data_IF_787568474370
#
_entry.id   IF_787568474370
#
_cell.length_a   1.000
_cell.length_b   1.000
_cell.length_c   1.000
_cell.angle_alpha   90.00
_cell.angle_beta   90.00
_cell.angle_gamma   90.00
#
_symmetry.space_group_name_H-M   'P 1'
#
loop_
_entity.id
_entity.type
_entity.pdbx_description
1 polymer ?
#
# COMPACT_ATOMS: atom_id res chain seq x y z
N UNK A 1 15.69 -4.81 15.84
CA UNK A 1 14.91 -4.11 15.82
C UNK A 1 13.39 -4.91 14.33
N UNK A 2 13.80 -4.58 13.40
CA UNK A 2 13.34 -5.69 12.02
C UNK A 2 13.07 -7.33 12.44
N UNK A 3 14.14 -7.70 12.95
CA UNK A 3 13.65 -9.28 12.69
C UNK A 3 12.58 -9.49 13.76
N UNK A 4 12.62 -8.33 15.12
CA UNK A 4 11.85 -8.54 16.16
C UNK A 4 10.25 -8.45 15.39
N UNK A 5 10.60 -7.35 14.66
CA UNK A 5 8.92 -6.98 14.04
C UNK A 5 8.63 -8.42 13.02
N UNK A 6 9.31 -8.80 12.43
CA UNK A 6 9.33 -9.82 11.20
C UNK A 6 8.68 -11.07 12.36
N UNK A 7 9.30 -11.28 13.51
CA UNK A 7 8.71 -12.63 14.22
C UNK A 7 7.14 -11.97 14.76
N UNK A 8 6.63 -10.74 15.44
CA UNK A 8 5.36 -10.48 16.02
C UNK A 8 4.51 -10.55 14.75
N UNK A 9 4.57 -9.84 13.38
CA UNK A 9 4.39 -10.28 12.22
C UNK A 9 3.92 -11.44 11.49
N UNK A 10 4.08 -12.65 12.02
CA UNK A 10 4.17 -13.83 11.77
C UNK A 10 2.81 -14.47 12.03
N UNK A 11 2.21 -13.88 12.83
CA UNK A 11 0.71 -14.48 13.28
C UNK A 11 0.15 -13.63 12.54
N UNK A 12 0.29 -12.65 11.66
CA UNK A 12 -0.86 -12.12 10.68
C UNK A 12 0.03 -12.47 9.56
N UNK A 13 0.62 -13.56 9.24
CA UNK A 13 1.22 -13.96 7.57
C UNK A 13 1.66 -12.61 6.74
N UNK A 14 2.45 -11.61 7.82
CA UNK A 14 2.97 -10.37 7.41
C UNK A 14 4.24 -10.21 7.32
N UNK A 15 4.80 -9.63 6.18
CA UNK A 15 6.55 -9.63 6.27
C UNK A 15 6.68 -8.45 5.71
N UNK A 16 8.24 -8.33 6.49
CA UNK A 16 7.97 -6.61 6.54
C UNK A 16 10.06 -6.79 6.42
N UNK A 17 10.62 -5.85 5.16
CA UNK A 17 11.70 -5.80 4.40
C UNK A 17 12.09 -4.25 4.70
N UNK A 18 12.87 -4.10 5.39
CA UNK A 18 13.90 -3.05 5.29
C UNK A 18 14.48 -2.38 4.07
N UNK A 19 13.34 -1.80 3.08
CA UNK A 19 14.83 -1.29 2.02
C UNK A 19 14.71 0.17 1.96
N UNK A 20 14.91 0.64 3.04
CA UNK A 20 15.41 2.00 3.43
C UNK A 20 15.48 2.41 4.17
N UNK A 21 16.72 3.47 4.80
CA UNK A 21 17.09 3.91 5.90
C UNK A 21 17.39 5.19 5.77
N UNK A 22 16.78 6.70 6.33
CA UNK A 22 17.91 7.83 6.00
C UNK A 22 17.53 8.27 7.33
N UNK A 23 18.73 8.39 7.76
CA UNK A 23 18.75 9.38 9.23
C UNK A 23 19.60 11.29 8.67
N UNK A 24 18.34 11.93 9.37
CA UNK A 24 18.37 13.69 9.38
C UNK A 24 19.86 14.05 10.09
N UNK A 25 20.82 13.96 10.12
CA UNK A 25 22.14 14.44 10.56
C UNK A 25 22.55 15.74 10.67
N UNK A 26 21.66 16.17 9.47
CA UNK A 26 21.91 17.69 9.02
C UNK A 26 21.17 18.49 9.96
N UNK A 27 19.67 18.63 9.19
CA UNK A 27 18.45 19.49 9.74
C UNK A 27 17.77 18.20 9.73
N UNK A 28 16.09 18.73 10.35
CA UNK A 28 15.08 17.56 9.95
C UNK A 28 14.77 18.14 9.19
N UNK A 29 13.91 17.72 8.19
CA UNK A 29 12.68 17.66 6.95
C UNK A 29 11.49 18.71 7.19
N UNK A 30 11.15 17.96 8.14
CA UNK A 30 10.30 18.22 8.83
C UNK A 30 10.66 19.20 10.04
N UNK A 31 9.39 20.33 10.66
CA UNK A 31 9.49 20.99 11.80
C UNK A 31 8.67 19.84 12.89
N UNK A 32 9.17 18.81 13.60
CA UNK A 32 8.99 18.05 14.38
C UNK A 32 8.55 18.70 16.07
N UNK A 33 7.42 18.49 16.37
CA UNK A 33 6.67 19.25 17.14
C UNK A 33 6.08 18.47 18.20
N UNK A 34 6.20 18.80 19.77
CA UNK A 34 5.64 17.60 20.87
C UNK A 34 4.06 17.33 20.64
N UNK A 35 3.36 17.91 20.02
CA UNK A 35 1.71 17.57 19.40
C UNK A 35 1.98 16.49 17.97
N UNK A 36 1.79 15.40 18.34
CA UNK A 36 1.74 14.06 17.60
C UNK A 36 1.21 14.40 16.49
N UNK A 37 0.16 14.87 16.26
CA UNK A 37 -1.31 14.50 15.43
C UNK A 37 -0.37 15.79 14.25
N UNK A 38 0.33 16.93 14.80
CA UNK A 38 1.38 17.95 13.81
C UNK A 38 2.00 17.35 12.99
N UNK A 39 3.09 16.80 14.31
CA UNK A 39 4.13 15.81 13.27
C UNK A 39 3.94 14.88 12.78
N UNK A 40 3.11 13.52 12.58
CA UNK A 40 2.31 12.73 11.32
C UNK A 40 1.54 13.02 10.36
N UNK A 41 1.55 14.52 10.77
CA UNK A 41 1.00 15.59 9.26
C UNK A 41 1.37 15.90 8.65
N UNK A 42 2.71 16.16 9.03
CA UNK A 42 3.55 16.78 8.32
C UNK A 42 4.87 15.82 7.68
N UNK A 43 4.72 14.56 8.08
CA UNK A 43 5.31 13.28 8.20
C UNK A 43 4.91 12.81 6.80
N UNK A 44 3.94 12.79 6.66
CA UNK A 44 2.71 12.35 5.69
C UNK A 44 2.88 13.24 4.30
N UNK A 45 2.72 14.40 4.52
CA UNK A 45 2.99 15.56 3.39
C UNK A 45 4.81 15.49 2.83
N UNK A 46 5.40 15.24 3.42
CA UNK A 46 7.10 15.17 3.64
C UNK A 46 6.97 13.58 2.50
N UNK A 47 6.58 12.76 3.09
CA UNK A 47 6.39 11.11 2.60
C UNK A 47 5.93 11.05 0.95
N UNK A 48 4.91 11.84 1.19
CA UNK A 48 4.27 11.80 -0.59
C UNK A 48 5.12 13.01 -1.56
N UNK A 49 5.60 14.11 -0.86
CA UNK A 49 5.69 14.99 -1.80
C UNK A 49 7.50 14.88 -2.09
N UNK A 50 8.24 14.77 -1.08
CA UNK A 50 9.55 14.04 -1.23
C UNK A 50 10.24 13.04 -1.30
N UNK A 51 9.45 11.96 -0.54
CA UNK A 51 10.37 10.30 -0.77
C UNK A 51 9.81 9.80 -1.50
N UNK A 52 8.51 9.59 -1.58
CA UNK A 52 7.82 8.88 -2.50
C UNK A 52 8.72 9.04 -4.03
N UNK A 53 8.83 10.23 -4.68
CA UNK A 53 9.29 10.73 -5.94
C UNK A 53 10.34 10.19 -6.05
N UNK A 54 11.25 10.05 -4.76
CA UNK A 54 12.87 9.16 -5.45
C UNK A 54 13.18 7.61 -4.75
N UNK A 55 12.24 7.28 -3.48
CA UNK A 55 12.21 6.07 -3.02
C UNK A 55 10.88 5.57 -3.20
N UNK A 56 10.24 4.65 -4.28
CA UNK A 56 9.68 3.88 -3.75
C UNK A 56 9.09 2.77 -2.80
N UNK A 57 7.93 2.82 -1.77
CA UNK A 57 8.48 2.27 -0.48
C UNK A 57 6.69 2.07 -0.45
N UNK A 58 6.48 1.34 0.90
CA UNK A 58 4.83 0.54 1.17
C UNK A 58 4.47 1.52 2.35
N UNK A 59 5.39 1.58 2.86
CA UNK A 59 4.92 2.40 4.41
C UNK A 59 6.22 2.99 5.09
N UNK A 60 5.99 4.14 5.67
CA UNK A 60 7.52 4.76 6.21
C UNK A 60 7.12 5.29 7.95
N UNK A 61 8.30 4.69 8.80
CA UNK A 61 7.70 5.21 9.97
C UNK A 61 8.91 6.65 10.70
N UNK A 62 8.59 7.50 10.71
CA UNK A 62 9.81 7.96 11.86
C UNK A 62 9.74 7.68 13.05
N UNK A 63 11.11 7.84 13.26
CA UNK A 63 11.74 7.65 14.87
C UNK A 63 12.10 8.79 15.46
N UNK A 64 11.78 9.58 16.37
CA UNK A 64 12.02 10.73 16.78
C UNK A 64 12.45 11.03 18.09
N UNK A 65 14.07 11.76 18.72
CA UNK A 65 13.70 11.67 20.27
C UNK A 65 13.13 13.08 20.70
N UNK A 66 12.03 13.58 20.18
CA UNK A 66 11.07 14.33 20.61
C UNK A 66 10.11 13.55 21.68
N UNK A 67 9.89 14.13 22.92
CA UNK A 67 8.85 13.55 23.65
C UNK A 67 7.25 14.02 23.17
N UNK A 68 6.68 13.51 22.85
CA UNK A 68 5.40 13.88 22.43
C UNK A 68 4.29 13.91 23.97
N UNK A 69 3.40 15.13 23.52
CA UNK A 69 2.55 15.59 24.73
C UNK A 69 1.53 14.11 25.37
N UNK A 70 1.35 14.04 26.64
CA UNK A 70 0.64 13.50 26.85
C UNK A 70 1.15 11.81 27.41
N UNK A 71 0.79 10.88 27.13
CA UNK A 71 1.10 9.61 27.15
C UNK A 71 1.49 8.56 25.73
N UNK A 72 1.66 9.19 24.55
CA UNK A 72 1.65 8.81 23.41
C UNK A 72 3.14 8.56 23.06
N UNK A 73 3.10 7.59 22.92
CA UNK A 73 4.87 6.90 22.46
C UNK A 73 4.72 6.57 20.98
N UNK A 74 4.06 6.57 20.18
CA UNK A 74 3.64 6.31 18.65
C UNK A 74 2.28 7.40 18.75
N UNK A 75 1.82 7.24 17.04
CA UNK A 75 0.78 7.94 16.27
C UNK A 75 0.87 7.29 14.67
N UNK A 76 0.03 6.61 14.51
CA UNK A 76 -0.45 6.46 12.88
C UNK A 76 -2.10 6.32 12.48
N UNK A 77 -2.43 7.23 10.85
CA UNK A 77 -3.38 6.54 10.40
C UNK A 77 -3.86 5.39 10.66
N UNK A 78 -5.23 4.90 10.76
CA UNK A 78 -5.71 3.73 10.65
C UNK A 78 -6.14 3.26 9.06
N UNK A 79 -5.90 1.77 8.78
CA UNK A 79 -6.28 1.43 7.57
C UNK A 79 -5.89 1.81 6.26
N UNK A 80 -4.67 2.80 6.23
CA UNK A 80 -3.55 3.52 5.45
C UNK A 80 -2.12 3.00 4.52
N UNK A 81 -2.46 1.97 5.03
CA UNK A 81 -1.61 1.32 4.31
C UNK A 81 -1.61 1.75 2.28
N UNK A 82 -0.05 1.89 2.31
CA UNK A 82 -0.20 2.36 0.36
C UNK A 82 -0.61 3.48 0.09
N UNK A 83 -1.03 3.92 0.97
CA UNK A 83 -1.57 5.36 0.95
C UNK A 83 -0.53 6.56 0.80
N UNK A 84 -0.57 7.51 -0.33
CA UNK A 84 0.51 8.11 -0.40
C UNK A 84 0.68 8.78 0.79
N UNK A 85 0.12 9.72 1.28
CA UNK A 85 0.59 10.32 2.78
C UNK A 85 0.14 10.24 3.55
N UNK A 86 -0.74 8.97 3.94
CA UNK A 86 -1.46 8.46 5.17
C UNK A 86 -0.62 6.72 5.26
N UNK A 87 0.13 6.05 5.10
CA UNK A 87 1.27 4.77 4.99
C UNK A 87 2.34 5.45 5.74
N UNK A 88 1.81 5.65 6.92
CA UNK A 88 3.16 6.67 7.98
C UNK A 88 2.67 6.51 9.13
N UNK A 89 3.70 6.44 10.37
CA UNK A 89 3.53 6.67 11.70
C UNK A 89 4.70 7.17 12.31
N UNK A 90 4.74 7.96 13.15
CA UNK A 90 5.94 8.59 14.17
C UNK A 90 5.74 7.89 15.53
N UNK A 91 6.95 7.79 15.42
CA UNK A 91 7.44 6.88 17.06
C UNK A 91 8.33 7.89 17.37
N UNK A 92 8.20 7.92 19.25
CA UNK A 92 9.00 8.50 20.06
C UNK A 92 10.40 7.61 20.37
N UNK A 93 11.65 7.60 20.32
CA UNK A 93 12.63 7.19 20.90
C UNK A 93 12.62 6.57 22.20
N UNK A 94 11.52 5.97 22.69
CA UNK A 94 11.12 6.54 24.65
C UNK A 94 12.21 5.38 24.97
N UNK A 95 12.81 4.06 24.53
CA UNK A 95 13.82 3.03 25.43
C UNK A 95 14.61 2.47 24.51
N UNK A 96 15.74 2.07 25.08
CA UNK A 96 16.80 2.03 24.55
C UNK A 96 17.09 0.42 23.84
N UNK A 97 15.96 -0.33 24.98
CA UNK A 97 15.72 -1.67 24.73
C UNK A 97 14.62 -1.91 23.08
N UNK A 98 15.37 -2.25 22.29
CA UNK A 98 15.18 -2.08 20.94
C UNK A 98 14.20 -3.28 20.68
N UNK A 99 13.50 -4.14 21.56
CA UNK A 99 12.46 -5.27 21.60
C UNK A 99 11.36 -4.42 21.73
N UNK A 100 11.37 -3.28 23.18
CA UNK A 100 10.54 -2.65 23.31
C UNK A 100 10.02 -1.21 22.12
N UNK A 101 11.00 -1.18 21.31
CA UNK A 101 10.78 0.02 20.51
C UNK A 101 10.08 -0.90 19.08
N UNK A 102 10.49 -1.85 19.21
CA UNK A 102 9.92 -2.85 18.05
C UNK A 102 8.07 -3.06 18.82
N UNK A 103 8.43 -3.20 19.59
CA UNK A 103 6.52 -3.99 19.95
C UNK A 103 6.00 -2.51 19.62
N UNK A 104 6.63 -0.95 19.86
CA UNK A 104 5.59 0.40 19.56
C UNK A 104 5.86 0.42 18.12
N UNK A 105 6.59 -0.11 17.04
CA UNK A 105 6.33 0.03 16.02
C UNK A 105 5.83 -0.75 14.95
N UNK A 106 5.24 -2.23 15.91
CA UNK A 106 4.40 -2.70 15.27
C UNK A 106 3.12 -2.59 15.78
N UNK A 107 2.66 -1.95 17.11
CA UNK A 107 1.45 -0.49 16.96
C UNK A 107 1.10 -0.35 16.28
N UNK A 108 2.16 0.68 15.66
CA UNK A 108 1.58 2.10 15.02
C UNK A 108 1.54 1.31 13.28
N UNK A 109 2.18 0.41 13.12
CA UNK A 109 2.27 -0.73 11.80
C UNK A 109 0.85 -1.41 11.78
N UNK A 110 0.73 -2.26 12.70
CA UNK A 110 -1.21 -2.74 13.12
C UNK A 110 -2.04 -1.39 13.09
N UNK A 111 -2.05 -0.33 13.16
CA UNK A 111 -3.12 0.72 12.59
C UNK A 111 -2.87 0.99 11.18
N UNK A 112 -1.98 1.25 10.65
CA UNK A 112 -2.04 1.03 9.08
C UNK A 112 -2.71 0.06 8.43
N UNK A 113 -2.33 -1.07 9.10
CA UNK A 113 -2.76 -2.50 8.52
C UNK A 113 -4.49 -2.43 8.97
N UNK A 114 -4.77 -1.63 9.63
CA UNK A 114 -6.47 -1.61 9.61
C UNK A 114 -6.74 -2.16 11.64
N UNK A 115 -5.81 -2.51 12.00
CA UNK A 115 -6.10 -2.96 13.50
C UNK A 115 -6.32 -1.66 14.08
N UNK A 116 -7.25 -1.88 14.99
CA UNK A 116 -7.72 -0.86 16.04
C UNK A 116 -7.44 -1.45 17.36
N UNK A 117 -7.34 -0.36 18.55
CA UNK A 117 -6.90 -1.01 19.88
C UNK A 117 -7.93 -2.08 20.37
N UNK A 118 -7.52 -2.91 21.25
CA UNK A 118 -7.72 -4.04 22.08
C UNK A 118 -8.92 -3.70 22.72
N UNK A 119 -9.52 -4.50 22.95
CA UNK A 119 -10.82 -4.55 24.25
C UNK A 119 -10.54 -5.68 24.98
N UNK A 120 -11.69 -5.53 26.29
CA UNK A 120 -11.60 -6.34 27.11
C UNK A 120 -12.27 -7.53 26.76
N UNK A 121 -12.53 -8.04 25.54
CA UNK A 121 -13.20 -9.20 24.92
C UNK A 121 -11.39 -9.99 23.89
N UNK A 122 -10.66 -9.09 23.82
CA UNK A 122 -9.78 -9.54 22.53
C UNK A 122 -8.27 -10.28 23.96
N UNK A 123 -7.30 -11.45 23.19
CA UNK A 123 -6.92 -11.93 23.80
C UNK A 123 -5.65 -12.54 22.98
N UNK A 124 -4.43 -13.04 23.90
CA UNK A 124 -3.31 -13.14 23.14
C UNK A 124 -2.87 -14.13 24.15
N UNK A 125 -1.41 -14.53 23.85
CA UNK A 125 -0.47 -15.83 24.66
C UNK A 125 -0.20 -14.95 25.78
N UNK A 126 0.71 -13.87 25.49
CA UNK A 126 1.03 -13.11 27.48
C UNK A 126 0.06 -11.91 26.67
N UNK A 127 -0.58 -11.55 28.04
CA UNK A 127 -1.56 -10.21 27.83
C UNK A 127 0.03 -9.07 28.51
N UNK A 128 0.07 -7.96 28.29
CA UNK A 128 -1.00 -6.97 27.29
C UNK A 128 -0.38 -7.49 25.62
N UNK A 129 -1.21 -7.45 24.81
CA UNK A 129 -1.17 -7.44 23.80
C UNK A 129 -0.99 -6.41 22.71
N UNK A 130 0.10 -6.23 21.72
CA UNK A 130 0.34 -5.32 20.75
C UNK A 130 -0.51 -4.45 20.53
N UNK A 131 -1.44 -4.45 20.45
CA UNK A 131 -2.73 -3.36 20.52
C UNK A 131 -3.30 -3.29 21.76
N UNK A 132 -2.68 -3.25 22.55
CA UNK A 132 -3.03 -2.67 24.17
C UNK A 132 -3.29 -1.37 24.01
N UNK A 133 -4.43 -0.23 24.49
CA UNK A 133 -4.09 0.47 24.58
C UNK A 133 -3.44 1.52 25.66
N UNK A 134 -2.65 0.56 26.48
CA UNK A 134 -1.57 1.25 27.49
C UNK A 134 -0.39 0.93 27.39
N UNK A 135 0.84 1.90 27.47
CA UNK A 135 1.93 1.71 27.16
C UNK A 135 2.70 0.62 28.44
N UNK A 136 3.44 -0.77 27.80
CA UNK A 136 3.72 -1.54 28.66
C UNK A 136 5.42 -0.86 28.83
N UNK A 137 5.75 -1.58 30.19
CA UNK A 137 7.65 -1.36 30.18
C UNK A 137 8.30 -2.63 29.61
N UNK A 138 7.56 -3.77 29.40
CA UNK A 138 7.67 -4.66 29.02
C UNK A 138 7.81 -4.79 27.40
N UNK A 139 8.37 -5.60 26.13
CA UNK A 139 8.23 -6.03 25.14
C UNK A 139 6.46 -6.92 24.99
N UNK A 140 5.91 -6.05 23.71
CA UNK A 140 5.07 -7.08 23.85
C UNK A 140 5.16 -7.72 22.67
N UNK A 141 4.64 -9.02 22.20
CA UNK A 141 4.80 -10.17 21.23
C UNK A 141 4.08 -10.64 20.27
N UNK A 142 2.68 -10.47 20.87
CA UNK A 142 1.42 -11.39 20.17
C UNK A 142 0.34 -10.47 20.17
N UNK A 143 -0.23 -10.40 18.86
CA UNK A 143 -1.23 -9.54 18.09
C UNK A 143 -2.30 -10.42 18.82
N UNK A 144 -3.38 -9.90 19.29
CA UNK A 144 -4.89 -10.38 20.33
C UNK A 144 -5.44 -11.39 18.62
N UNK A 145 -6.46 -12.08 19.14
CA UNK A 145 -7.44 -12.62 17.96
C UNK A 145 -8.39 -11.55 17.44
N UNK A 146 -8.10 -10.63 18.22
CA UNK A 146 -9.37 -9.31 17.75
C UNK A 146 -8.43 -8.88 16.05
N UNK A 147 -7.40 -8.89 17.44
CA UNK A 147 -5.94 -7.56 16.08
C UNK A 147 -6.29 -8.88 14.35
N UNK A 148 -5.85 -10.40 14.83
CA UNK A 148 -5.76 -10.55 13.69
C UNK A 148 -7.23 -10.68 12.59
N UNK A 149 -8.45 -10.90 13.23
CA UNK A 149 -9.83 -10.61 12.92
C UNK A 149 -9.80 -9.38 11.42
N UNK A 150 -9.48 -8.19 12.68
CA UNK A 150 -9.66 -6.61 12.12
C UNK A 150 -8.82 -6.90 10.62
N UNK A 151 -7.46 -7.19 10.81
CA UNK A 151 -6.34 -7.37 9.58
C UNK A 151 -7.33 -7.86 8.58
N UNK A 152 -7.44 -9.29 8.50
CA UNK A 152 -8.78 -9.82 7.85
C UNK A 152 -9.47 -8.88 6.74
N UNK A 153 -10.26 -8.71 8.21
CA UNK A 153 -10.89 -7.73 7.53
C UNK A 153 -10.56 -6.61 6.56
N UNK A 154 -9.73 -5.96 7.19
CA UNK A 154 -9.10 -5.14 6.14
C UNK A 154 -8.56 -5.62 4.54
N UNK A 155 -7.82 -6.23 4.97
CA UNK A 155 -7.14 -7.43 3.92
C UNK A 155 -8.67 -7.14 2.26
N UNK A 156 -9.69 -7.90 3.04
CA UNK A 156 -10.62 -8.17 2.16
C UNK A 156 -11.47 -6.76 1.76
N UNK A 157 -11.38 -5.98 2.84
CA UNK A 157 -12.25 -4.83 2.21
C UNK A 157 -11.50 -4.04 1.46
N UNK A 158 -10.14 -3.47 1.50
CA UNK A 158 -9.31 -2.94 1.11
C UNK A 158 -8.45 -3.67 -0.18
N UNK A 159 -7.96 -4.45 -0.03
CA UNK A 159 -7.24 -5.21 -0.87
C UNK A 159 -6.31 -4.23 -1.69
N UNK A 160 -4.96 -3.51 -0.37
CA UNK A 160 -3.87 -2.46 -0.60
C UNK A 160 -2.93 -3.64 -1.98
N UNK A 161 -2.85 -3.13 -2.77
CA UNK A 161 -1.90 -3.84 -4.02
C UNK A 161 -0.43 -3.53 -3.50
N UNK A 162 -0.09 -2.27 -2.98
CA UNK A 162 1.36 -2.40 -2.83
C UNK A 162 2.23 -3.18 -2.36
N UNK A 163 1.34 -4.62 -1.62
CA UNK A 163 2.34 -5.06 -0.50
C UNK A 163 1.87 -6.88 -1.37
N UNK A 164 1.66 -6.85 -2.85
CA UNK A 164 1.64 -7.92 -3.16
C UNK A 164 3.28 -8.44 -3.59
N UNK A 165 3.59 -7.35 -4.25
CA UNK A 165 5.07 -7.37 -4.92
C UNK A 165 6.10 -8.18 -3.38
N UNK A 166 7.24 -8.55 -4.22
CA UNK A 166 8.05 -9.07 -3.25
C UNK A 166 8.96 -8.12 -3.53
N UNK A 167 9.80 -7.36 -2.68
CA UNK A 167 11.47 -6.71 -3.17
C UNK A 167 11.98 -7.50 -3.59
N UNK A 168 13.14 -6.15 -4.09
CA UNK A 168 13.80 -7.35 -4.80
C UNK A 168 14.90 -7.23 -3.69
N UNK A 169 15.97 -8.35 -3.87
CA UNK A 169 16.91 -8.68 -3.22
C UNK A 169 18.36 -7.68 -2.94
N UNK A 170 18.27 -6.95 -4.17
CA UNK A 170 19.42 -5.90 -4.18
C UNK A 170 18.45 -4.52 -3.57
N UNK A 171 17.11 -4.14 -2.87
CA UNK A 171 16.56 -3.37 -2.21
C UNK A 171 16.29 -3.13 -1.16
N UNK A 172 16.53 -4.55 -0.06
CA UNK A 172 16.80 -4.98 0.96
C UNK A 172 18.04 -4.79 1.46
N UNK A 173 17.71 -3.33 2.69
CA UNK A 173 19.39 -3.20 3.13
C UNK A 173 19.84 -3.48 4.22
N UNK A 174 18.65 -4.26 5.00
CA UNK A 174 19.87 -5.25 6.15
C UNK A 174 20.62 -6.22 5.69
N UNK A 175 21.57 -6.73 6.45
CA UNK A 175 22.26 -7.92 6.48
C UNK A 175 21.19 -9.29 5.93
N UNK A 176 21.72 -10.03 5.28
CA UNK A 176 20.91 -11.34 4.86
C UNK A 176 21.26 -12.32 6.17
N UNK A 177 20.05 -12.37 6.09
CA UNK A 177 19.81 -13.69 7.68
C UNK A 177 18.77 -14.66 7.16
N UNK A 178 19.69 -16.00 6.69
CA UNK A 178 18.91 -16.92 6.26
C UNK A 178 18.37 -17.80 7.31
N UNK A 179 16.83 -18.29 6.68
CA UNK A 179 16.00 -18.40 7.47
C UNK A 179 15.08 -17.72 8.18
N UNK A 180 14.93 -16.76 6.96
CA UNK A 180 14.04 -15.39 7.68
C UNK A 180 12.59 -15.34 6.87
N UNK A 181 12.47 -16.60 5.80
CA UNK A 181 11.25 -16.46 4.61
C UNK A 181 11.70 -15.00 3.29
N UNK A 182 13.10 -14.81 3.45
CA UNK A 182 12.84 -13.44 2.79
C UNK A 182 14.43 -14.02 1.71
N UNK A 183 14.30 -14.09 0.66
CA UNK A 183 15.78 -14.00 -0.49
C UNK A 183 16.26 -12.65 -0.62
N UNK A 184 17.19 -12.56 0.08
CA UNK A 184 18.34 -11.54 0.48
C UNK A 184 19.40 -11.68 -0.88
N UNK A 185 20.48 -10.76 -0.21
CA UNK A 185 21.76 -10.44 -1.11
C UNK A 185 22.74 -11.66 -0.53
N UNK A 186 22.76 -13.13 -1.88
CA UNK A 186 23.82 -13.64 -1.10
C UNK A 186 22.94 -15.24 -1.08
N UNK A 187 21.87 -15.14 -0.60
CA UNK A 187 20.81 -16.22 -1.09
C UNK A 187 20.19 -16.83 -1.93
N UNK A 188 20.06 -17.89 -2.66
CA UNK A 188 19.25 -18.30 -3.65
C UNK A 188 17.89 -19.00 -3.03
N UNK A 189 17.35 -18.90 -2.11
CA UNK A 189 16.45 -19.10 -1.85
C UNK A 189 16.24 -19.32 -0.02
N UNK A 190 15.24 -19.20 0.63
CA UNK A 190 14.91 -19.03 2.07
C UNK A 190 12.96 -19.45 2.36
N UNK A 191 13.12 -20.61 2.80
CA UNK A 191 12.20 -21.57 3.00
C UNK A 191 12.09 -21.96 4.82
N UNK A 192 12.47 -20.62 5.78
CA UNK A 192 12.61 -20.68 6.97
C UNK A 192 14.04 -21.69 7.58
N UNK A 193 13.79 -21.93 8.49
CA UNK A 193 14.37 -22.71 9.57
C UNK A 193 14.53 -23.96 9.29
N UNK A 194 15.19 -25.07 9.10
CA UNK A 194 15.53 -26.56 9.24
C UNK A 194 14.47 -27.25 9.81
N UNK A 195 14.39 -26.49 11.01
CA UNK A 195 12.55 -27.36 11.57
C UNK A 195 11.53 -27.24 10.54
N UNK A 196 11.54 -25.43 10.29
CA UNK A 196 9.75 -25.10 9.46
C UNK A 196 9.54 -25.52 8.08
N UNK A 197 11.03 -25.69 7.47
CA UNK A 197 10.85 -25.61 5.86
C UNK A 197 10.48 -26.93 5.32
N UNK A 198 9.19 -26.80 4.24
CA UNK A 198 8.91 -28.01 3.80
C UNK A 198 9.47 -28.04 2.82
N UNK A 199 10.08 -26.65 2.00
CA UNK A 199 10.40 -26.93 0.51
C UNK A 199 11.54 -27.71 0.58
N UNK A 200 11.37 -28.79 -0.68
CA UNK A 200 12.30 -30.17 -1.31
C UNK A 200 13.74 -28.97 -1.91
N UNK A 201 13.35 -28.08 -2.32
CA UNK A 201 14.19 -27.50 -3.48
C UNK A 201 15.32 -26.74 -2.98
N UNK A 202 14.98 -26.30 -1.34
CA UNK A 202 15.95 -25.17 -0.82
C UNK A 202 16.47 -25.87 0.26
N UNK A 203 17.78 -25.47 0.51
CA UNK A 203 18.38 -26.29 1.82
C UNK A 203 18.50 -24.91 2.71
N UNK A 204 17.77 -25.31 4.02
CA UNK A 204 17.17 -24.35 4.91
C UNK A 204 18.42 -23.86 5.48
N UNK A 205 19.43 -24.81 6.05
CA UNK A 205 20.58 -24.26 6.34
C UNK A 205 21.47 -23.48 5.79
N UNK A 206 21.62 -23.57 4.42
CA UNK A 206 22.65 -22.85 3.81
C UNK A 206 22.05 -21.30 3.08
N UNK A 207 20.55 -21.30 2.59
CA UNK A 207 19.97 -20.60 2.05
C UNK A 207 20.47 -20.79 0.35
N UNK A 208 20.70 -22.10 0.25
CA UNK A 208 21.37 -22.64 -1.51
C UNK A 208 20.12 -23.95 -2.12
N UNK A 209 20.22 -23.15 -3.22
CA UNK A 209 19.17 -23.99 -4.72
C UNK A 209 19.70 -25.54 -4.47
N UNK A 210 18.97 -26.58 -4.24
CA UNK A 210 19.36 -27.69 -5.07
C UNK A 210 19.27 -28.11 -5.98
N UNK A 211 18.34 -27.32 -6.76
CA UNK A 211 18.43 -27.37 -8.21
C UNK A 211 18.03 -26.04 -8.81
N UNK A 212 17.58 -26.34 -9.79
CA UNK A 212 17.04 -24.64 -10.90
C UNK A 212 16.05 -23.66 -10.35
N UNK A 213 15.55 -23.93 -9.44
CA UNK A 213 14.49 -22.79 -8.83
C UNK A 213 13.70 -23.42 -7.09
N UNK A 214 12.95 -22.74 -6.16
CA UNK A 214 12.60 -23.07 -5.34
C UNK A 214 11.01 -22.51 -5.36
N UNK A 215 10.74 -21.61 -5.43
CA UNK A 215 9.24 -20.83 -5.93
C UNK A 215 9.41 -19.40 -7.44
N UNK A 216 8.00 -18.98 -7.34
CA UNK A 216 7.74 -18.52 -8.32
C UNK A 216 6.79 -19.20 -8.99
N UNK A 217 6.09 -18.17 -10.10
CA UNK A 217 5.13 -19.05 -11.00
C UNK A 217 5.57 -19.80 -12.21
N UNK A 218 6.85 -19.55 -12.34
CA UNK A 218 7.55 -20.41 -13.31
C UNK A 218 8.66 -21.02 -12.88
N UNK A 219 8.40 -21.74 -11.72
CA UNK A 219 9.11 -23.08 -10.86
C UNK A 219 7.42 -23.55 -11.11
N UNK A 220 8.34 -25.39 -11.12
CA UNK A 220 7.86 -26.79 -11.27
C UNK A 220 8.72 -27.68 -10.36
N UNK A 221 8.25 -28.69 -9.65
CA UNK A 221 9.24 -29.12 -9.00
C UNK A 221 10.39 -28.95 -9.75
N UNK A 222 11.07 -27.86 -8.82
CA UNK A 222 12.43 -27.34 -8.71
C UNK A 222 13.10 -27.35 -10.05
N UNK A 223 12.25 -27.05 -11.14
CA UNK A 223 12.39 -26.90 -12.49
C UNK A 223 11.92 -25.24 -13.31
N UNK A 224 12.91 -24.88 -13.80
CA UNK A 224 12.44 -24.00 -14.39
C UNK A 224 10.83 -24.57 -15.45
N UNK A 225 9.73 -24.06 -15.37
CA UNK A 225 8.98 -24.24 -16.94
C UNK A 225 9.07 -24.08 -17.99
N UNK A 226 8.84 -24.80 -19.11
CA UNK A 226 9.14 -24.41 -20.30
C UNK A 226 9.11 -23.15 -20.92
N UNK A 227 9.96 -22.18 -22.35
CA UNK A 227 9.77 -21.27 -22.62
C UNK A 227 8.40 -21.24 -23.13
N UNK A 228 7.43 -20.44 -22.86
CA UNK A 228 5.98 -20.27 -23.38
C UNK A 228 4.93 -20.99 -22.63
N UNK A 229 5.53 -21.41 -21.61
CA UNK A 229 4.37 -21.65 -20.60
C UNK A 229 3.81 -20.51 -19.68
N UNK A 230 2.34 -20.56 -20.12
CA UNK A 230 1.95 -19.37 -19.18
C UNK A 230 2.03 -19.45 -17.52
N UNK A 231 2.26 -18.15 -17.46
CA UNK A 231 2.31 -18.20 -15.52
C UNK A 231 1.48 -17.01 -15.09
N UNK A 232 0.69 -16.06 -15.53
CA UNK A 232 0.10 -15.26 -15.42
C UNK A 232 -1.33 -15.22 -16.74
N UNK A 233 -2.25 -15.35 -16.32
CA UNK A 233 -3.85 -15.22 -17.03
C UNK A 233 -4.06 -13.26 -17.21
N UNK A 234 -4.01 -12.53 -18.57
CA UNK A 234 -4.87 -11.74 -18.50
C UNK A 234 -6.21 -11.71 -17.95
N UNK A 235 -5.87 -10.87 -16.92
CA UNK A 235 -7.43 -10.55 -15.62
C UNK A 235 -8.78 -9.95 -16.92
N UNK A 236 -8.95 -8.97 -17.63
CA UNK A 236 -9.58 -8.32 -18.72
C UNK A 236 -9.19 -7.64 -20.03
N UNK A 237 -9.98 -7.02 -20.14
CA UNK A 237 -9.75 -6.44 -22.11
C UNK A 237 -8.26 -5.58 -21.99
N UNK A 238 -8.18 -4.98 -20.64
CA UNK A 238 -6.73 -3.82 -21.19
C UNK A 238 -5.50 -4.69 -20.85
N UNK A 239 -5.62 -6.30 -20.23
CA UNK A 239 -4.22 -6.99 -19.78
C UNK A 239 -4.15 -7.82 -20.10
N UNK A 240 -2.34 -8.12 -20.82
CA UNK A 240 -1.77 -9.08 -21.78
C UNK A 240 -1.58 -10.20 -20.76
N UNK A 241 -1.74 -11.94 -21.35
CA UNK A 241 -1.04 -13.00 -20.31
C UNK A 241 0.37 -12.76 -20.44
N UNK A 242 1.38 -13.31 -19.43
CA UNK A 242 2.76 -13.17 -19.53
C UNK A 242 2.64 -15.21 -19.62
N UNK A 243 4.17 -14.71 -19.88
CA UNK A 243 4.92 -16.82 -20.54
C UNK A 243 6.17 -16.43 -19.88
N UNK A 244 6.80 -17.97 -19.59
CA UNK A 244 7.76 -18.14 -18.40
C UNK A 244 8.85 -17.61 -19.81
N UNK A 245 10.11 -17.38 -19.29
CA UNK A 245 11.48 -17.27 -20.05
C UNK A 245 11.74 -18.85 -20.78
N UNK A 246 11.57 -19.89 -19.60
CA UNK A 246 12.56 -21.22 -19.50
C UNK A 246 13.63 -21.15 -19.06
N UNK A 247 14.25 -19.99 -18.48
CA UNK A 247 15.37 -19.53 -18.22
C UNK A 247 15.41 -19.03 -16.32
N UNK A 248 14.01 -18.87 -16.00
CA UNK A 248 13.76 -18.36 -14.88
C UNK A 248 12.45 -18.33 -13.95
N UNK A 249 12.25 -18.40 -12.59
CA UNK A 249 11.48 -18.93 -11.76
C UNK A 249 10.56 -17.69 -11.83
N UNK A 250 10.95 -16.40 -11.89
CA UNK A 250 9.87 -15.65 -11.63
C UNK A 250 9.30 -15.33 -13.19
N UNK A 251 7.91 -14.67 -13.27
CA UNK A 251 7.02 -14.71 -14.28
C UNK A 251 7.29 -13.19 -14.42
N UNK A 252 7.91 -12.93 -16.06
CA UNK A 252 8.05 -11.90 -16.37
C UNK A 252 7.18 -10.60 -15.72
N UNK A 253 7.79 -9.38 -15.62
CA UNK A 253 6.88 -8.00 -15.25
C UNK A 253 5.39 -7.86 -16.23
N UNK A 254 4.16 -7.61 -15.14
CA UNK A 254 3.11 -7.33 -15.48
C UNK A 254 3.45 -6.30 -16.80
N UNK A 255 2.76 -6.99 -18.09
CA UNK A 255 2.37 -5.95 -19.33
C UNK A 255 0.81 -5.66 -19.73
N UNK A 256 0.11 -4.74 -19.56
CA UNK A 256 -0.89 -4.40 -20.09
C UNK A 256 -0.76 -4.16 -21.96
N UNK A 257 -2.20 -3.61 -22.32
CA UNK A 257 -2.77 -3.72 -23.77
C UNK A 257 -2.23 -2.31 -23.26
N UNK A 258 -2.01 -1.91 -24.86
CA UNK A 258 -2.11 -0.37 -24.94
C UNK A 258 -2.49 0.78 -24.34
N UNK A 259 -2.49 1.77 -24.23
CA UNK A 259 -3.35 2.67 -23.90
C UNK A 259 -3.78 3.14 -24.80
N UNK A 260 -5.30 3.03 -25.02
CA UNK A 260 -6.26 3.75 -25.77
C UNK A 260 -6.70 2.07 -26.77
N UNK A 261 -6.86 0.83 -26.36
CA UNK A 261 -7.10 0.07 -26.79
C UNK A 261 -9.17 0.11 -26.24
N UNK A 262 -9.53 -0.26 -27.10
CA UNK A 262 -11.03 -0.33 -26.79
C UNK A 262 -11.32 -1.15 -25.92
N UNK A 263 -11.95 -1.40 -24.70
CA UNK A 263 -12.35 -2.11 -23.55
C UNK A 263 -14.13 -1.71 -23.50
N UNK A 264 -14.56 -2.94 -22.44
CA UNK A 264 -16.10 -3.33 -21.70
C UNK A 264 -16.50 -3.02 -23.17
N UNK A 265 -16.76 -3.44 -24.77
CA UNK A 265 -17.24 -3.32 -25.20
C UNK A 265 -17.66 -2.36 -25.97
N UNK A 266 -16.59 -0.89 -25.80
CA UNK A 266 -16.40 0.13 -26.65
C UNK A 266 -16.82 1.34 -25.42
N UNK A 267 -17.04 0.63 -24.22
CA UNK A 267 -17.39 2.09 -23.37
C UNK A 267 -16.20 2.98 -23.12
N UNK A 268 -15.29 2.12 -22.83
CA UNK A 268 -14.29 3.38 -23.07
C UNK A 268 -12.43 2.31 -23.15
N UNK A 269 -11.84 2.84 -23.08
CA UNK A 269 -10.56 2.78 -23.67
C UNK A 269 -9.04 2.43 -22.67
N UNK A 270 -8.57 1.50 -22.55
CA UNK A 270 -7.35 1.26 -21.90
C UNK A 270 -6.50 2.13 -21.26
N UNK A 271 -6.38 2.55 -19.99
CA UNK A 271 -5.52 3.03 -19.85
C UNK A 271 -4.50 2.58 -18.28
N UNK A 272 -3.27 2.54 -18.45
CA UNK A 272 -2.15 1.83 -17.74
C UNK A 272 -2.79 0.42 -17.07
N UNK A 273 -3.34 -0.66 -18.14
CA UNK A 273 -3.91 -1.42 -17.28
C UNK A 273 -5.51 -1.53 -16.76
N UNK A 274 -5.65 -0.92 -16.38
CA UNK A 274 -7.48 -0.30 -16.11
C UNK A 274 -8.43 -0.29 -17.24
N UNK A 275 -9.10 -0.29 -17.63
CA UNK A 275 -10.79 0.15 -18.14
C UNK A 275 -11.89 1.60 -17.54
N UNK A 276 -11.02 2.28 -16.73
CA UNK A 276 -12.07 3.67 -16.81
C UNK A 276 -13.30 3.58 -17.29
N UNK A 277 -14.39 3.79 -16.82
CA UNK A 277 -15.58 4.46 -17.15
C UNK A 277 -16.18 5.41 -16.13
N UNK A 278 -17.10 6.60 -17.08
CA UNK A 278 -17.46 7.64 -15.87
C UNK A 278 -18.60 6.46 -15.09
N UNK A 279 -19.42 6.10 -15.61
CA UNK A 279 -20.28 5.08 -15.08
C UNK A 279 -19.77 4.48 -13.50
N UNK A 280 -18.97 3.64 -13.80
CA UNK A 280 -18.03 2.95 -12.47
C UNK A 280 -17.56 3.74 -11.65
N UNK A 281 -17.02 5.48 -12.06
CA UNK A 281 -16.52 6.16 -11.16
C UNK A 281 -17.88 6.74 -10.35
N UNK A 282 -18.78 6.99 -11.12
CA UNK A 282 -19.89 7.47 -10.45
C UNK A 282 -20.56 6.33 -9.80
N UNK A 283 -20.66 5.30 -9.31
CA UNK A 283 -20.84 4.26 -8.80
C UNK A 283 -20.08 3.77 -7.28
N UNK A 284 -18.88 4.17 -7.84
CA UNK A 284 -17.64 4.05 -6.97
C UNK A 284 -17.94 5.50 -5.63
N UNK A 285 -18.20 6.97 -6.41
CA UNK A 285 -18.32 7.74 -5.22
C UNK A 285 -20.11 7.79 -4.71
N UNK A 286 -20.71 7.02 -5.62
CA UNK A 286 -22.38 7.53 -4.72
C UNK A 286 -23.14 6.06 -4.69
N UNK A 287 -22.40 5.50 -4.68
CA UNK A 287 -23.05 3.89 -4.56
C UNK A 287 -23.78 3.23 -5.58
N UNK A 288 -24.42 2.06 -5.86
CA UNK A 288 -25.25 1.37 -6.78
C UNK A 288 -26.44 2.15 -6.76
N UNK A 289 -26.69 2.59 -8.56
CA UNK A 289 -28.29 2.65 -8.75
C UNK A 289 -27.33 4.52 -9.14
N UNK A 290 -26.62 4.88 -9.73
CA UNK A 290 -26.22 5.92 -9.70
C UNK A 290 -25.97 6.05 -11.72
N UNK A 291 -25.94 7.39 -12.31
CA UNK A 291 -25.45 7.61 -13.81
C UNK A 291 -24.95 8.83 -14.11
N UNK A 292 -23.95 8.86 -14.92
CA UNK A 292 -22.81 10.03 -15.99
C UNK A 292 -24.28 10.69 -15.92
N UNK A 293 -23.79 12.40 -15.69
CA UNK A 293 -25.07 12.99 -15.77
C UNK A 293 -24.86 13.78 -17.86
N UNK A 294 -26.13 14.18 -18.00
CA UNK A 294 -25.96 14.45 -19.44
C UNK A 294 -24.98 15.72 -19.20
N UNK A 295 -24.40 15.95 -20.71
CA UNK A 295 -23.68 16.89 -20.99
C UNK A 295 -23.60 18.21 -20.55
N UNK A 296 -25.22 18.50 -20.78
CA UNK A 296 -25.38 20.36 -19.91
C UNK A 296 -25.13 20.00 -18.74
N UNK A 297 -25.17 19.00 -17.91
CA UNK A 297 -24.36 18.88 -16.67
C UNK A 297 -23.21 19.80 -16.85
N UNK A 298 -22.31 19.04 -17.17
CA UNK A 298 -20.68 19.53 -17.05
C UNK A 298 -20.64 20.80 -18.01
N UNK A 299 -21.33 21.28 -19.03
CA UNK A 299 -21.39 23.02 -19.27
C UNK A 299 -22.10 23.82 -18.54
N UNK A 300 -23.17 23.21 -17.69
CA UNK A 300 -23.70 23.91 -16.41
C UNK A 300 -22.65 24.03 -15.21
N UNK A 301 -21.62 22.97 -14.98
CA UNK A 301 -20.84 22.87 -13.43
C UNK A 301 -19.76 24.00 -14.18
N UNK A 302 -19.35 24.27 -15.50
CA UNK A 302 -18.45 25.38 -16.00
C UNK A 302 -18.47 26.67 -14.64
N UNK A 303 -19.93 26.99 -14.57
CA UNK A 303 -19.82 28.26 -13.60
C UNK A 303 -19.52 27.86 -12.04
N UNK A 304 -19.64 27.10 -11.62
CA UNK A 304 -19.47 26.63 -10.41
C UNK A 304 -18.08 26.83 -10.14
N UNK A 305 -17.57 27.52 -9.13
CA UNK A 305 -15.86 27.42 -8.82
C UNK A 305 -15.29 26.56 -8.35
N UNK A 306 -16.18 25.09 -7.51
CA UNK A 306 -15.98 24.42 -6.96
C UNK A 306 -15.69 23.04 -8.17
N UNK A 307 -16.50 23.14 -9.15
CA UNK A 307 -16.68 22.13 -10.04
C UNK A 307 -16.36 22.36 -11.35
N UNK A 308 -16.06 23.69 -12.02
CA UNK A 308 -15.72 24.13 -13.57
C UNK A 308 -14.37 24.20 -13.22
N UNK A 309 -13.22 23.53 -13.30
CA UNK A 309 -11.91 23.42 -13.71
C UNK A 309 -12.07 21.97 -14.04
N UNK A 310 -10.57 21.93 -14.60
CA UNK A 310 -10.08 20.31 -15.36
C UNK A 310 -8.24 19.83 -14.60
N UNK A 311 -7.74 21.24 -14.00
CA UNK A 311 -7.05 20.91 -13.22
C UNK A 311 -6.48 21.69 -12.41
N UNK A 312 -5.55 21.56 -11.57
CA UNK A 312 -5.04 22.49 -10.37
C UNK A 312 -3.49 23.17 -10.99
N UNK A 313 -3.11 24.05 -11.17
CA UNK A 313 -1.75 24.27 -11.01
C UNK A 313 -1.23 25.62 -9.72
N UNK A 314 -0.26 25.40 -9.15
CA UNK A 314 -0.09 26.16 -8.02
C UNK A 314 -1.02 26.50 -7.12
N UNK A 315 -2.14 25.39 -6.39
CA UNK A 315 -3.08 25.59 -5.96
C UNK A 315 -4.28 26.41 -6.31
N UNK A 316 -4.31 27.04 -7.89
CA UNK A 316 -5.13 27.48 -8.62
C UNK A 316 -6.01 26.57 -9.53
N UNK A 317 -7.52 26.53 -8.92
CA UNK A 317 -8.26 25.84 -10.08
C UNK A 317 -7.88 26.15 -11.68
N UNK A 318 -8.05 25.57 -12.56
CA UNK A 318 -7.75 26.04 -13.86
C UNK A 318 -8.92 25.46 -14.50
N UNK A 319 -10.03 26.87 -14.98
CA UNK A 319 -11.35 26.19 -16.02
C UNK A 319 -11.11 25.44 -17.01
N UNK A 320 -12.19 24.43 -17.50
CA UNK A 320 -11.55 23.67 -18.53
C UNK A 320 -11.83 24.60 -19.90
N UNK A 321 -11.31 24.18 -20.65
CA UNK A 321 -11.90 24.96 -21.94
C UNK A 321 -13.11 23.77 -22.54
N UNK A 322 -14.22 24.44 -23.69
CA UNK A 322 -14.91 23.80 -24.29
C UNK A 322 -15.33 22.75 -24.54
N UNK A 323 -13.87 21.84 -25.32
CA UNK A 323 -13.69 20.31 -25.56
C UNK A 323 -13.02 19.73 -24.11
N UNK A 324 -12.53 20.09 -23.62
CA UNK A 324 -12.62 19.44 -22.41
C UNK A 324 -13.55 19.45 -20.82
N UNK A 325 -14.26 20.35 -21.26
CA UNK A 325 -15.58 19.87 -19.65
C UNK A 325 -15.39 18.73 -19.36
N UNK A 326 -15.44 17.64 -20.32
CA UNK A 326 -15.80 16.56 -19.20
C UNK A 326 -14.60 15.78 -19.26
N UNK A 327 -13.58 16.19 -19.15
CA UNK A 327 -12.35 15.46 -18.51
C UNK A 327 -12.18 16.38 -17.05
N UNK A 328 -12.49 17.22 -16.85
CA UNK A 328 -12.71 17.65 -15.25
C UNK A 328 -13.53 17.00 -14.33
N UNK A 329 -14.60 17.90 -13.43
CA UNK A 329 -15.13 17.11 -12.32
C UNK A 329 -15.81 15.91 -12.96
N UNK A 330 -16.01 15.19 -12.58
CA UNK A 330 -17.22 13.96 -12.32
C UNK A 330 -18.52 14.52 -12.40
N UNK A 331 -19.43 14.57 -13.02
CA UNK A 331 -20.96 14.85 -12.58
C UNK A 331 -21.67 13.36 -12.63
N UNK A 332 -22.24 13.69 -11.66
CA UNK A 332 -23.03 12.15 -11.45
C UNK A 332 -24.89 12.88 -11.50
N UNK A 333 -25.58 11.74 -11.84
CA UNK A 333 -27.01 12.05 -11.12
C UNK A 333 -27.82 10.50 -10.41
N UNK A 334 -28.19 10.90 -9.78
CA UNK A 334 -28.93 9.72 -8.89
C UNK A 334 -30.46 10.14 -8.49
N UNK A 335 -31.67 9.61 -8.94
CA UNK A 335 -33.14 10.11 -8.01
C UNK A 335 -33.27 11.55 -8.92
N UNK A 336 -33.64 12.22 -7.79
CA UNK A 336 -33.75 13.69 -7.41
C UNK A 336 -32.74 14.51 -7.31
N UNK A 337 -31.20 13.66 -7.61
CA UNK A 337 -29.89 14.58 -7.02
C UNK A 337 -29.84 14.62 -8.87
N UNK A 338 -29.53 15.67 -9.43
CA UNK A 338 -29.00 15.69 -10.38
C UNK A 338 -27.99 16.50 -10.82
N UNK A 339 -27.46 17.02 -11.72
CA UNK A 339 -25.83 17.63 -12.32
C UNK A 339 -25.24 17.54 -10.78
N UNK A 340 -25.00 16.37 -10.13
CA UNK A 340 -24.12 16.67 -8.54
C UNK A 340 -22.38 16.33 -8.89
N UNK A 341 -21.73 17.26 -8.39
CA UNK A 341 -19.95 16.84 -8.50
C UNK A 341 -19.64 16.60 -6.95
N UNK A 342 -18.51 15.97 -6.46
CA UNK A 342 -18.07 15.78 -5.59
C UNK A 342 -16.80 16.60 -5.44
N UNK A 343 -16.64 17.53 -4.01
CA UNK A 343 -14.99 18.03 -3.67
C UNK A 343 -14.56 17.31 -2.34
N UNK A 344 -13.26 16.98 -2.45
CA UNK A 344 -13.09 17.27 -1.11
C UNK A 344 -11.69 18.26 -0.96
N UNK A 345 -11.43 18.39 0.77
CA UNK A 345 -10.20 19.36 0.89
C UNK A 345 -8.72 18.45 0.96
N UNK A 346 -8.93 17.35 1.39
CA UNK A 346 -7.79 16.52 1.61
C UNK A 346 -7.35 15.89 -0.32
N UNK A 347 -7.69 15.55 -1.19
CA UNK A 347 -7.49 15.48 -2.77
C UNK A 347 -7.70 16.10 -2.99
N UNK A 348 -7.38 16.80 -3.83
CA UNK A 348 -7.75 17.96 -4.82
C UNK A 348 -8.20 17.87 -6.36
N UNK A 349 -7.48 15.90 -6.16
CA UNK A 349 -7.79 15.30 -8.03
C UNK A 349 -9.49 14.62 -7.73
N UNK A 350 -9.89 14.17 -6.08
CA UNK A 350 -10.85 13.43 -5.77
C UNK A 350 -12.61 13.59 -6.71
N UNK A 351 -12.56 12.68 -6.93
CA UNK A 351 -13.70 12.90 -8.27
C UNK A 351 -13.88 13.49 -9.81
N UNK A 352 -12.42 13.78 -9.68
CA UNK A 352 -12.02 14.13 -11.38
C UNK A 352 -12.12 12.65 -12.14
N UNK A 353 -12.27 13.39 -13.72
CA UNK A 353 -12.63 11.86 -15.05
C UNK A 353 -11.38 11.26 -14.91
N UNK A 354 -11.04 10.37 -14.95
CA UNK A 354 -9.87 9.37 -15.02
C UNK A 354 -9.43 9.24 -16.54
N UNK A 355 -8.38 9.45 -16.92
CA UNK A 355 -7.48 9.34 -18.10
C UNK A 355 -7.79 8.26 -18.70
N UNK A 356 -8.13 7.93 -20.05
CA UNK A 356 -8.56 6.83 -20.80
C UNK A 356 -9.92 7.18 -21.58
N UNK A 357 -10.82 8.53 -20.89
CA UNK A 357 -11.97 7.83 -21.18
C UNK A 357 -12.72 8.88 -22.43
N UNK A 358 -11.36 9.07 -23.33
CA UNK A 358 -11.02 10.13 -24.21
C UNK A 358 -10.80 9.69 -25.61
N UNK A 359 -11.51 10.00 -27.25
CA UNK A 359 -11.20 10.01 -28.58
C UNK A 359 -11.91 11.01 -28.89
#
# INVERSE_FOLDING_TARGET
MINTLNMMYRSLNFFIALIGLEIWTNKDKIKIEQEANVTLKSFGEWRETVLLPRKRNDNAQLLTGIDFNGRTLGLAYVGSLCLPMHSVAVIQNYSRDTRIMASIMAHELGHNLGINHDNSSCNCSARPCIMSKTVSHEPLYDFSNCSVQEHQRYLLRVRPQCILNKPLSTDIVTPPVCGNYLVERGEECDCGSPQDCQDACCNAATCKLQHDCDSGECCEQCKFKKAGAQCRAAKDDCDLPESCTGQSAECPTDSFQRNGHPCQSNQGYCYNGKCPIMTNQCIALMGPGVNVSPDDCFTWKQNDPDCGFCRIENGRKIPCAEKDKMCGMLVCEKRNSKCTCFTTTDDPDYAMVDPGLDQ
#
